data_IF_173323405521
#
_entry.id   IF_173323405521
#
_cell.length_a   1.000
_cell.length_b   1.000
_cell.length_c   1.000
_cell.angle_alpha   90.00
_cell.angle_beta   90.00
_cell.angle_gamma   90.00
#
_symmetry.space_group_name_H-M   'P 1'
#
loop_
_entity.id
_entity.type
_entity.pdbx_description
1 polymer ?
#
# COMPACT_ATOMS: atom_id res chain seq x y z
N UNK A 1 15.57 16.00 -2.35
CA UNK A 1 14.45 16.20 -1.36
C UNK A 1 13.05 15.01 -1.50
N UNK A 2 13.29 14.18 -0.80
CA UNK A 2 12.50 12.94 -0.67
C UNK A 2 10.90 13.68 0.06
N UNK A 3 10.01 13.54 -0.65
CA UNK A 3 9.07 14.07 -0.14
C UNK A 3 8.25 13.15 1.03
N UNK A 4 8.73 12.71 2.02
CA UNK A 4 8.05 11.57 3.10
C UNK A 4 6.48 12.39 3.01
N UNK A 5 5.69 11.37 2.27
CA UNK A 5 4.31 11.85 2.30
C UNK A 5 3.26 10.65 2.99
N UNK A 6 2.46 10.69 4.40
CA UNK A 6 1.53 10.38 4.83
C UNK A 6 0.66 10.31 4.43
N UNK A 7 0.06 8.62 3.97
CA UNK A 7 -1.42 8.39 3.81
C UNK A 7 -2.01 7.29 4.80
N UNK A 8 -3.35 6.56 3.95
CA UNK A 8 -4.34 5.56 5.09
C UNK A 8 -3.90 4.25 4.01
N UNK A 9 -3.47 3.09 4.70
CA UNK A 9 -4.18 1.95 3.70
C UNK A 9 -5.30 1.23 4.47
N UNK A 10 -6.17 0.34 3.77
CA UNK A 10 -7.10 -0.46 4.37
C UNK A 10 -7.44 -1.37 3.02
N UNK A 11 -8.00 -2.38 3.65
CA UNK A 11 -8.60 -3.29 2.46
C UNK A 11 -10.07 -3.84 2.56
N UNK A 12 -11.00 -3.49 1.85
CA UNK A 12 -12.33 -3.87 1.44
C UNK A 12 -11.91 -5.30 1.39
N UNK A 13 -11.27 -6.30 0.92
CA UNK A 13 -11.18 -7.56 0.34
C UNK A 13 -10.57 -8.56 1.32
N UNK A 14 -9.51 -7.83 2.12
CA UNK A 14 -8.64 -8.92 2.91
C UNK A 14 -9.33 -8.67 4.26
N UNK A 15 -9.60 -9.34 5.30
CA UNK A 15 -10.24 -9.15 6.73
C UNK A 15 -9.20 -8.66 7.45
N UNK A 16 -7.98 -9.39 6.56
CA UNK A 16 -6.62 -9.18 7.79
C UNK A 16 -6.19 -7.60 7.39
N UNK A 17 -6.48 -6.80 6.48
CA UNK A 17 -5.90 -5.65 6.23
C UNK A 17 -7.21 -4.97 6.25
N UNK A 18 -7.90 -4.97 6.81
CA UNK A 18 -9.23 -4.18 6.79
C UNK A 18 -9.30 -3.16 8.24
N UNK A 19 -8.03 -3.14 8.98
CA UNK A 19 -7.76 -2.15 9.53
C UNK A 19 -6.86 -1.24 8.79
N UNK A 20 -7.32 0.36 9.48
CA UNK A 20 -6.95 1.58 9.16
C UNK A 20 -5.13 1.28 9.48
N UNK A 21 -4.06 1.54 8.53
CA UNK A 21 -2.83 1.58 8.96
C UNK A 21 -2.31 3.37 7.91
N UNK A 22 -1.83 3.35 9.23
CA UNK A 22 -1.11 5.22 8.75
C UNK A 22 0.08 4.85 8.32
N UNK A 23 0.34 5.07 7.13
CA UNK A 23 1.85 4.58 6.37
C UNK A 23 2.47 5.87 5.68
N UNK A 24 3.56 5.93 5.80
CA UNK A 24 4.66 6.98 5.60
C UNK A 24 5.57 6.57 4.11
N UNK A 25 5.43 7.06 2.98
CA UNK A 25 6.53 7.11 1.93
C UNK A 25 8.14 6.96 2.25
N UNK A 26 8.59 5.95 2.61
CA UNK A 26 10.02 5.66 3.01
C UNK A 26 10.59 6.21 1.25
N UNK A 27 10.05 5.55 0.11
CA UNK A 27 10.77 5.33 -1.25
C UNK A 27 9.93 5.43 -2.33
N UNK A 28 9.98 6.14 -3.63
CA UNK A 28 9.61 5.65 -4.43
C UNK A 28 10.51 4.76 -5.73
N UNK A 29 9.30 3.42 -6.05
CA UNK A 29 10.81 2.21 -6.57
C UNK A 29 10.05 1.79 -7.73
N UNK A 30 11.14 1.51 -8.84
CA UNK A 30 10.15 0.70 -9.64
C UNK A 30 10.66 -0.70 -9.54
N UNK A 31 9.61 -1.56 -9.99
CA UNK A 31 9.53 -2.77 -9.68
C UNK A 31 10.05 -3.20 -11.18
N UNK A 32 10.37 -4.98 -11.60
CA UNK A 32 10.14 -5.61 -12.50
C UNK A 32 9.15 -4.92 -13.69
N UNK A 33 10.16 -4.73 -15.25
CA UNK A 33 9.29 -4.60 -16.46
C UNK A 33 8.82 -2.81 -16.18
N UNK A 34 9.40 -1.91 -15.40
CA UNK A 34 9.13 -0.22 -15.42
C UNK A 34 8.14 0.03 -14.62
N UNK A 35 7.37 -1.00 -13.63
CA UNK A 35 6.15 -0.96 -12.70
C UNK A 35 6.60 -0.03 -11.59
N UNK A 36 5.56 1.32 -11.37
CA UNK A 36 5.92 2.02 -10.44
C UNK A 36 5.13 1.46 -8.94
N UNK A 37 5.81 1.89 -8.12
CA UNK A 37 5.92 0.72 -6.60
C UNK A 37 6.16 1.96 -5.46
N UNK A 38 5.21 1.78 -4.06
CA UNK A 38 6.01 3.14 -3.40
C UNK A 38 6.08 2.05 -2.05
N UNK A 39 7.49 2.23 -1.64
CA UNK A 39 8.08 1.84 -0.56
C UNK A 39 7.30 2.37 0.66
N UNK A 40 6.67 1.89 1.35
CA UNK A 40 6.15 2.49 3.08
C UNK A 40 6.35 1.86 4.27
N UNK A 41 6.52 2.28 5.50
CA UNK A 41 6.20 2.04 6.63
C UNK A 41 5.07 2.26 6.80
N UNK A 42 4.22 1.38 7.63
CA UNK A 42 3.13 1.10 8.08
C UNK A 42 2.69 1.20 9.46
N UNK A 43 2.48 1.75 10.47
CA UNK A 43 1.59 1.43 11.37
C UNK A 43 0.29 1.72 11.96
N UNK A 44 -0.32 0.33 12.20
CA UNK A 44 1.05 -0.76 13.18
C UNK A 44 1.22 -1.13 11.86
N UNK A 45 2.38 -2.50 12.55
CA UNK A 45 2.39 -3.15 11.78
C UNK A 45 1.46 -4.05 10.99
N UNK A 46 1.65 -4.67 9.38
CA UNK A 46 0.65 -5.29 8.90
C UNK A 46 0.79 -6.58 9.14
N UNK A 47 -0.07 -7.01 9.36
CA UNK A 47 0.17 -8.27 9.87
C UNK A 47 0.09 -9.78 8.59
N UNK A 48 1.26 -10.07 8.50
CA UNK A 48 1.80 -11.37 8.09
C UNK A 48 1.89 -12.42 8.09
N UNK A 49 1.59 -12.72 9.37
CA UNK A 49 2.33 -14.04 10.34
C UNK A 49 1.88 -15.47 9.33
N UNK A 50 1.07 -15.91 8.19
CA UNK A 50 1.10 -16.73 7.85
C UNK A 50 1.78 -17.05 6.27
N UNK A 51 2.23 -16.03 6.17
CA UNK A 51 3.47 -15.50 5.06
C UNK A 51 4.39 -15.71 5.19
N UNK A 52 4.87 -16.10 6.64
CA UNK A 52 6.03 -16.28 7.43
C UNK A 52 6.46 -14.83 8.08
N UNK A 53 5.82 -13.82 8.28
CA UNK A 53 6.15 -12.84 9.19
C UNK A 53 5.52 -12.62 10.03
N UNK A 54 5.51 -13.59 11.40
CA UNK A 54 5.36 -13.61 12.71
C UNK A 54 4.91 -12.68 13.57
N UNK A 55 5.94 -11.40 13.33
CA UNK A 55 5.87 -10.19 14.06
C UNK A 55 4.71 -9.32 13.17
N UNK A 56 4.69 -9.47 12.17
CA UNK A 56 3.85 -8.43 11.00
C UNK A 56 5.47 -7.58 10.27
N UNK A 57 4.82 -6.92 9.31
CA UNK A 57 5.51 -6.24 8.82
C UNK A 57 5.72 -4.57 8.76
N UNK A 58 6.74 -4.23 9.21
CA UNK A 58 6.82 -2.63 9.43
C UNK A 58 6.84 -1.99 8.27
N UNK A 59 7.15 -2.40 7.23
CA UNK A 59 6.94 -1.95 5.93
C UNK A 59 6.93 -2.81 4.75
N UNK A 60 5.81 -2.10 4.07
CA UNK A 60 5.09 -3.21 2.67
C UNK A 60 5.93 -2.38 1.38
N UNK A 61 5.24 -3.34 0.26
CA UNK A 61 6.03 -2.13 -1.30
C UNK A 61 4.47 -1.93 -1.67
N UNK A 62 3.80 -1.24 -2.36
CA UNK A 62 2.73 -1.16 -2.64
C UNK A 62 2.47 -0.63 -4.55
N UNK A 63 2.37 -1.57 -4.87
CA UNK A 63 2.36 -1.34 -6.70
C UNK A 63 0.52 -1.56 -6.88
N UNK A 64 0.63 -0.30 -8.04
CA UNK A 64 -0.94 -0.56 -9.21
C UNK A 64 -1.53 -1.76 -9.02
N UNK A 65 -2.78 -1.74 -9.05
CA UNK A 65 -3.31 -2.82 -9.09
C UNK A 65 -3.78 -2.97 -10.60
N UNK A 66 -4.49 -1.96 -11.06
CA UNK A 66 -4.76 -1.81 -12.82
C UNK A 66 -3.80 -0.78 -13.45
N UNK A 67 -3.87 -1.34 -14.56
CA UNK A 67 -2.90 -1.14 -15.57
C UNK A 67 -3.54 0.56 -15.92
N UNK A 68 -2.49 1.61 -16.00
CA UNK A 68 -2.53 2.88 -16.32
C UNK A 68 -2.66 3.64 -14.63
N UNK A 69 -3.36 3.09 -13.71
CA UNK A 69 -2.78 3.98 -12.21
C UNK A 69 -1.08 3.69 -11.94
N UNK A 70 -1.11 5.21 -11.45
CA UNK A 70 0.31 5.51 -11.08
C UNK A 70 0.34 5.57 -9.69
N UNK A 71 0.72 5.12 -8.55
CA UNK A 71 0.79 4.90 -7.31
C UNK A 71 1.37 6.40 -6.41
N UNK A 72 2.79 6.54 -7.44
CA UNK A 72 3.48 7.42 -7.11
C UNK A 72 2.66 9.33 -7.84
N UNK A 73 1.52 9.31 -8.60
CA UNK A 73 0.60 10.35 -8.95
C UNK A 73 -0.54 10.11 -8.39
N UNK A 74 -0.48 10.56 -7.37
CA UNK A 74 -2.05 9.95 -6.18
C UNK A 74 -3.41 11.36 -6.45
N UNK A 75 -4.13 11.34 -8.06
CA UNK A 75 -4.81 12.37 -8.57
C UNK A 75 -6.02 11.82 -8.38
N UNK A 76 -6.54 10.44 -7.51
CA UNK A 76 -7.51 10.36 -6.92
C UNK A 76 -7.72 9.20 -6.19
N UNK A 77 -8.68 9.51 -4.92
CA UNK A 77 -8.88 8.74 -3.88
C UNK A 77 -10.02 7.83 -3.54
N UNK A 78 -10.08 6.16 -3.53
CA UNK A 78 -8.23 5.66 -3.14
C UNK A 78 -8.08 5.05 -4.50
N UNK A 79 -6.37 4.49 -4.11
CA UNK A 79 -5.38 4.23 -5.26
C UNK A 79 -5.97 2.71 -4.84
N UNK A 80 -5.82 1.89 -5.56
CA UNK A 80 -6.26 0.76 -5.90
C UNK A 80 -4.75 0.07 -5.96
N UNK A 81 -4.50 -0.76 -5.01
CA UNK A 81 -2.71 -1.35 -5.10
C UNK A 81 -2.46 -2.66 -4.72
N UNK A 82 -1.97 -3.32 -4.82
CA UNK A 82 -1.11 -4.71 -4.75
C UNK A 82 -0.20 -4.65 -3.43
N UNK A 83 -0.65 -5.08 -2.14
CA UNK A 83 0.52 -5.19 -1.23
C UNK A 83 1.21 -6.24 -1.23
N UNK A 84 2.40 -6.04 -1.09
CA UNK A 84 3.47 -6.81 -1.09
C UNK A 84 4.69 -7.19 -0.30
N UNK A 85 5.20 -8.06 -0.19
CA UNK A 85 6.24 -8.04 1.30
C UNK A 85 7.64 -6.68 0.20
N UNK A 86 8.30 -6.32 2.08
CA UNK A 86 9.41 -5.60 1.16
C UNK A 86 10.63 -6.09 0.59
N UNK A 87 10.51 -7.65 -0.32
CA UNK A 87 11.31 -7.85 -1.06
C UNK A 87 11.48 -7.20 -2.55
N UNK A 88 12.46 -6.89 -2.64
CA UNK A 88 12.17 -5.53 -4.12
C UNK A 88 13.19 -7.08 -5.00
N UNK A 89 12.15 -7.51 -5.31
CA UNK A 89 12.62 -8.87 -6.44
C UNK A 89 11.57 -8.10 -7.65
N UNK A 90 12.11 -8.82 -8.67
CA UNK A 90 11.25 -8.59 -9.85
C UNK A 90 9.67 -8.71 -9.98
N UNK A 91 9.24 -9.89 -9.42
CA UNK A 91 8.21 -9.70 -9.42
C UNK A 91 7.76 -9.86 -7.50
N UNK A 92 7.36 -9.04 -7.20
CA UNK A 92 7.59 -9.06 -5.49
C UNK A 92 6.07 -9.98 -5.03
N UNK A 93 6.40 -10.23 -4.22
CA UNK A 93 5.45 -11.37 -3.32
C UNK A 93 4.20 -10.70 -2.87
N UNK A 94 2.95 -10.91 -3.23
CA UNK A 94 1.53 -10.20 -3.27
C UNK A 94 1.14 -11.03 -2.01
N UNK A 95 0.82 -10.08 -0.89
CA UNK A 95 0.02 -10.74 0.16
C UNK A 95 -1.17 -10.64 0.14
N UNK A 96 -1.68 -9.51 -0.12
CA UNK A 96 -3.09 -9.06 -0.04
C UNK A 96 -3.30 -7.93 -1.19
N UNK A 97 -4.73 -7.25 -1.55
CA UNK A 97 -4.90 -6.33 -2.09
C UNK A 97 -5.59 -5.02 -1.32
N UNK A 98 -5.50 -3.73 -1.79
CA UNK A 98 -5.84 -2.97 -0.77
C UNK A 98 -5.96 -1.76 -1.53
N UNK A 99 -6.69 -0.56 -0.31
CA UNK A 99 -6.71 0.73 -1.26
C UNK A 99 -5.91 1.76 -0.19
N UNK A 100 -5.15 2.89 -1.05
CA UNK A 100 -4.29 4.10 -0.18
C UNK A 100 -5.65 5.51 -0.28
N UNK A 101 -5.84 5.91 0.39
CA UNK A 101 -6.65 7.18 1.40
C UNK A 101 -6.11 8.14 1.53
N UNK A 102 -6.54 9.74 1.10
CA UNK A 102 -6.04 10.57 1.81
C UNK A 102 -5.84 10.96 3.33
N UNK A 103 -7.48 10.11 3.82
CA UNK A 103 -7.78 10.43 5.26
C UNK A 103 -7.73 9.35 5.54
N UNK A 104 -7.70 8.81 7.52
CA UNK A 104 -8.06 7.43 8.49
C UNK A 104 -9.75 7.71 8.52
N UNK A 105 -10.06 8.48 8.14
CA UNK A 105 -12.01 8.75 7.98
C UNK A 105 -12.17 7.75 7.03
N UNK A 106 -11.51 7.98 5.54
CA UNK A 106 -12.19 7.33 4.40
C UNK A 106 -11.38 6.21 4.48
N UNK A 107 -10.65 5.62 4.83
CA UNK A 107 -10.25 4.53 4.83
C UNK A 107 -11.29 3.74 5.95
N UNK A 108 -11.23 4.06 6.52
CA UNK A 108 -12.57 3.13 7.84
C UNK A 108 -13.78 3.09 7.41
N UNK A 109 -14.09 3.98 6.23
CA UNK A 109 -15.53 4.00 5.82
C UNK A 109 -15.90 3.39 4.52
N UNK A 110 -13.91 3.20 4.26
CA UNK A 110 -13.71 2.47 2.36
C UNK A 110 -14.49 3.72 1.73
N UNK A 111 -14.62 5.25 1.41
CA UNK A 111 -15.36 5.97 1.18
C UNK A 111 -14.57 5.96 -0.19
N UNK A 112 -15.25 5.98 -1.73
CA UNK A 112 -15.16 5.99 -2.79
C UNK A 112 -14.99 7.63 -3.15
N UNK A 113 -13.86 8.35 -3.31
CA UNK A 113 -13.85 9.73 -3.78
C UNK A 113 -13.73 11.01 -2.93
N UNK A 114 -12.73 11.51 -3.77
CA UNK A 114 -12.99 12.92 -4.37
C UNK A 114 -11.99 13.06 -5.81
N UNK A 115 -12.22 14.03 -7.02
CA UNK A 115 -10.78 13.75 -7.69
C UNK A 115 -10.11 15.27 -6.99
#
# INVERSE_FOLDING_TARGET
MSQNTSFFLSSMESARFAGVYECETLALVTLGQGRHAIHAACSPPVEASEFGYPLGLESVVLANRFAGDDPWRKFSFPVFVYICAPEFEAEPRVLAWGEIYASAEDARQHRMGRP
#
